data_IF_481274595652
#
_entry.id   IF_481274595652
#
_cell.length_a   1.000
_cell.length_b   1.000
_cell.length_c   1.000
_cell.angle_alpha   90.00
_cell.angle_beta   90.00
_cell.angle_gamma   90.00
#
_symmetry.space_group_name_H-M   'P 1'
#
loop_
_entity.id
_entity.type
_entity.pdbx_description
1 polymer ?
#
# COMPACT_ATOMS: atom_id res chain seq x y z
N UNK A 1 2.32 8.25 20.54
CA UNK A 1 1.68 7.54 19.04
C UNK A 1 0.66 8.65 18.80
N UNK A 2 1.01 9.50 17.46
CA UNK A 2 0.33 10.35 16.65
C UNK A 2 -1.40 10.40 17.27
N UNK A 3 -1.83 11.43 17.21
CA UNK A 3 -3.47 11.53 17.21
C UNK A 3 -4.33 10.50 16.57
N UNK A 4 -3.66 10.81 15.62
CA UNK A 4 -4.43 9.82 14.18
C UNK A 4 -3.96 8.42 13.85
N UNK A 5 -2.83 7.86 14.48
CA UNK A 5 -2.76 6.01 15.21
C UNK A 5 -4.21 6.12 15.85
N UNK A 6 -4.06 6.49 17.12
CA UNK A 6 -5.11 6.44 17.98
C UNK A 6 -6.31 6.59 17.68
N UNK A 7 -7.00 7.27 16.81
CA UNK A 7 -8.03 6.96 16.41
C UNK A 7 -7.88 6.59 15.08
N UNK A 8 -7.30 6.14 14.54
CA UNK A 8 -7.40 4.35 13.42
C UNK A 8 -7.22 3.40 14.43
N UNK A 9 -6.96 3.08 15.41
CA UNK A 9 -6.94 2.24 16.15
C UNK A 9 -8.36 1.78 16.80
N UNK A 10 -8.95 2.80 17.32
CA UNK A 10 -10.22 3.08 17.95
C UNK A 10 -11.15 2.63 17.35
N UNK A 11 -11.20 3.31 15.52
CA UNK A 11 -11.97 2.76 14.39
C UNK A 11 -12.08 1.21 14.18
N UNK A 12 -10.81 1.00 14.23
CA UNK A 12 -10.52 -0.72 14.24
C UNK A 12 -11.23 -1.39 15.17
N UNK A 13 -11.10 -1.06 16.31
CA UNK A 13 -11.33 -1.40 17.64
C UNK A 13 -13.09 -1.55 16.91
N UNK A 14 -13.69 -0.39 17.35
CA UNK A 14 -15.41 -0.20 17.11
C UNK A 14 -15.70 -1.20 15.79
N UNK A 15 -14.86 -1.55 14.84
CA UNK A 15 -15.65 -2.15 13.73
C UNK A 15 -15.51 -3.97 14.41
N UNK A 16 -14.61 -4.22 14.70
CA UNK A 16 -14.44 -5.27 15.56
C UNK A 16 -15.25 -5.73 16.44
N UNK A 17 -15.93 -4.79 17.49
CA UNK A 17 -16.70 -4.91 18.18
C UNK A 17 -17.94 -4.85 18.29
N UNK A 18 -18.72 -3.96 16.97
CA UNK A 18 -19.75 -4.17 15.91
C UNK A 18 -19.88 -5.60 16.12
N UNK A 19 -19.34 -6.20 14.62
CA UNK A 19 -19.59 -7.35 14.53
C UNK A 19 -19.26 -8.47 15.41
N UNK A 20 -18.46 -8.12 16.83
CA UNK A 20 -18.86 -9.71 17.66
C UNK A 20 -19.96 -8.74 17.72
N UNK A 21 -20.39 -8.37 18.86
CA UNK A 21 -21.94 -7.88 18.92
C UNK A 21 -23.04 -8.35 17.73
N UNK A 22 -22.32 -8.06 16.87
CA UNK A 22 -23.67 -8.68 15.32
C UNK A 22 -23.74 -10.40 16.03
N UNK A 23 -22.57 -10.66 15.82
CA UNK A 23 -22.20 -12.25 15.87
C UNK A 23 -22.80 -12.98 17.34
N UNK A 24 -23.21 -11.79 18.60
CA UNK A 24 -23.09 -12.73 19.70
C UNK A 24 -24.98 -12.45 19.81
N UNK A 25 -25.84 -11.43 18.86
CA UNK A 25 -26.78 -11.38 19.35
C UNK A 25 -27.83 -11.19 18.34
N UNK A 26 -27.14 -12.08 17.13
CA UNK A 26 -27.68 -12.49 15.40
C UNK A 26 -29.31 -13.23 16.13
N UNK A 27 -30.37 -12.85 15.95
CA UNK A 27 -31.42 -13.82 16.05
C UNK A 27 -31.42 -15.21 15.28
N UNK A 28 -30.91 -15.57 14.04
CA UNK A 28 -30.36 -16.55 13.11
C UNK A 28 -29.24 -16.98 13.05
N UNK A 29 -29.32 -18.44 12.34
CA UNK A 29 -27.71 -18.79 12.20
C UNK A 29 -27.34 -18.29 11.04
N UNK A 30 -28.06 -18.10 10.24
CA UNK A 30 -27.33 -17.49 8.72
C UNK A 30 -26.95 -15.81 9.04
N UNK A 31 -27.09 -15.12 9.50
CA UNK A 31 -27.07 -13.59 10.18
C UNK A 31 -26.07 -13.88 11.19
N UNK A 32 -25.98 -14.74 12.25
CA UNK A 32 -24.47 -15.25 12.75
C UNK A 32 -23.67 -15.79 11.54
N UNK A 33 -23.89 -16.47 11.07
CA UNK A 33 -22.97 -17.01 10.08
C UNK A 33 -21.91 -15.62 9.11
N UNK A 34 -23.06 -14.52 8.56
CA UNK A 34 -22.62 -13.56 7.92
C UNK A 34 -21.56 -12.76 8.85
N UNK A 35 -21.82 -12.40 10.05
CA UNK A 35 -21.02 -11.64 10.96
C UNK A 35 -19.91 -12.82 11.26
N UNK A 36 -19.39 -13.45 11.27
CA UNK A 36 -18.76 -14.39 11.55
C UNK A 36 -17.38 -14.79 10.52
N UNK A 37 -18.03 -14.74 9.04
CA UNK A 37 -17.70 -14.66 8.10
C UNK A 37 -16.84 -13.23 7.64
N UNK A 38 -17.67 -12.02 8.41
CA UNK A 38 -17.49 -10.57 7.96
C UNK A 38 -16.21 -10.36 8.92
N UNK A 39 -16.00 -11.33 9.67
CA UNK A 39 -15.11 -10.94 11.29
C UNK A 39 -13.88 -11.70 10.71
N UNK A 40 -13.95 -12.93 10.20
CA UNK A 40 -12.76 -13.76 9.51
C UNK A 40 -12.12 -12.69 8.18
N UNK A 41 -12.49 -12.38 7.19
CA UNK A 41 -12.49 -11.57 5.88
C UNK A 41 -12.13 -10.33 6.79
N UNK A 42 -12.06 -9.46 7.64
CA UNK A 42 -12.12 -8.33 8.01
C UNK A 42 -10.52 -8.31 8.95
N UNK A 43 -10.37 -9.26 9.45
CA UNK A 43 -9.17 -9.86 10.12
C UNK A 43 -7.82 -10.34 9.12
N UNK A 44 -8.04 -10.80 8.00
CA UNK A 44 -7.49 -11.15 6.86
C UNK A 44 -7.02 -9.69 6.35
N UNK A 45 -7.94 -8.83 6.49
CA UNK A 45 -7.41 -7.52 5.39
C UNK A 45 -6.65 -6.87 6.21
N UNK A 46 -6.83 -5.99 7.70
CA UNK A 46 -6.17 -6.30 8.77
C UNK A 46 -4.90 -6.34 8.90
N UNK A 47 -4.54 -7.68 8.58
CA UNK A 47 -3.45 -8.35 8.84
C UNK A 47 -2.02 -8.16 7.36
N UNK A 48 -3.25 -8.29 6.43
CA UNK A 48 -2.43 -8.14 5.29
C UNK A 48 -1.93 -6.57 5.04
N UNK A 49 -2.81 -5.37 5.88
CA UNK A 49 -2.04 -4.25 5.72
C UNK A 49 -1.28 -4.12 7.15
N UNK A 50 -1.20 -4.82 7.82
CA UNK A 50 -0.31 -4.52 9.27
C UNK A 50 1.60 -5.57 8.73
N UNK A 51 0.93 -6.41 7.59
CA UNK A 51 2.10 -6.90 7.40
C UNK A 51 2.82 -6.09 6.12
N UNK A 52 1.80 -5.27 5.33
CA UNK A 52 2.07 -4.37 4.47
C UNK A 52 3.03 -2.86 5.41
N UNK A 53 2.30 -2.22 6.09
CA UNK A 53 3.02 -1.57 7.31
C UNK A 53 4.36 -1.98 8.15
N UNK A 54 4.45 -3.13 8.14
CA UNK A 54 5.26 -3.75 8.67
C UNK A 54 6.81 -4.03 7.54
N UNK A 55 6.63 -4.33 6.55
CA UNK A 55 7.22 -4.07 5.34
C UNK A 55 7.69 -2.91 5.54
N UNK A 56 7.00 -2.25 4.80
CA UNK A 56 6.99 -0.91 4.69
C UNK A 56 7.81 0.05 5.89
N UNK A 57 8.05 -0.19 6.85
CA UNK A 57 8.31 0.02 7.83
C UNK A 57 10.01 -0.70 8.62
N UNK A 58 10.41 -1.49 7.98
CA UNK A 58 11.66 -2.59 8.18
C UNK A 58 12.78 -1.72 6.64
N UNK A 59 11.85 -1.57 5.72
CA UNK A 59 12.87 -1.51 4.51
C UNK A 59 13.15 -1.95 3.62
N UNK A 60 13.50 -1.76 2.83
CA UNK A 60 14.08 -2.35 1.29
C UNK A 60 14.89 -3.87 1.34
N UNK A 61 15.51 -3.92 2.05
CA UNK A 61 16.34 -5.07 2.53
C UNK A 61 15.62 -6.13 3.69
N UNK A 62 15.08 -5.37 4.30
CA UNK A 62 14.41 -7.15 5.16
C UNK A 62 12.95 -7.45 4.55
N UNK A 63 12.56 -6.62 3.61
CA UNK A 63 11.56 -6.73 2.04
C UNK A 63 12.05 -7.86 1.42
N UNK A 64 13.11 -7.43 0.72
CA UNK A 64 13.88 -8.64 -0.36
C UNK A 64 14.13 -9.80 0.53
N UNK A 65 14.83 -9.60 1.66
CA UNK A 65 15.27 -11.05 2.54
C UNK A 65 13.56 -12.25 2.88
N UNK A 66 12.76 -11.35 3.52
CA UNK A 66 11.23 -11.79 2.90
C UNK A 66 11.13 -12.56 2.11
N UNK A 67 10.87 -11.77 0.72
CA UNK A 67 10.48 -12.08 -0.60
C UNK A 67 11.19 -13.16 -1.06
N UNK A 68 12.37 -13.59 -0.67
CA UNK A 68 13.17 -14.27 -1.07
C UNK A 68 13.10 -15.60 -0.31
N UNK A 69 12.71 -15.86 0.78
CA UNK A 69 12.64 -16.63 1.94
C UNK A 69 10.86 -17.07 1.63
N UNK A 70 10.25 -16.13 1.60
CA UNK A 70 8.77 -16.83 0.76
C UNK A 70 8.86 -17.24 -0.24
N UNK A 71 9.40 -16.50 -1.34
CA UNK A 71 9.75 -17.46 -2.82
C UNK A 71 9.91 -18.95 -2.88
N UNK A 72 11.35 -18.96 -2.18
CA UNK A 72 11.75 -20.72 -1.93
C UNK A 72 10.50 -21.35 -1.29
N UNK A 73 9.33 -20.73 0.05
CA UNK A 73 8.53 -21.54 0.69
C UNK A 73 7.59 -21.89 -0.68
N UNK A 74 6.54 -21.12 -1.14
CA UNK A 74 5.79 -21.06 -2.62
C UNK A 74 6.72 -21.78 -3.60
N UNK A 75 7.75 -21.69 -3.94
CA UNK A 75 8.29 -22.75 -5.48
C UNK A 75 8.04 -24.35 -4.65
N UNK A 76 8.57 -24.32 -3.43
CA UNK A 76 8.48 -25.95 -3.16
C UNK A 76 7.27 -25.87 -3.19
N UNK A 77 5.75 -25.81 -2.24
CA UNK A 77 4.64 -25.83 -2.20
C UNK A 77 3.44 -25.59 -3.46
N UNK A 78 3.75 -24.51 -4.18
CA UNK A 78 3.02 -24.17 -5.22
C UNK A 78 3.40 -24.06 -6.68
N UNK A 79 4.85 -24.98 -6.75
CA UNK A 79 5.58 -24.40 -7.91
C UNK A 79 5.79 -23.51 -8.24
N UNK A 80 6.64 -22.75 -9.54
CA UNK A 80 7.06 -21.61 -10.49
C UNK A 80 5.84 -20.63 -10.71
N UNK A 81 4.74 -21.38 -10.93
CA UNK A 81 3.45 -20.80 -10.89
C UNK A 81 3.35 -19.83 -9.91
N UNK A 82 3.20 -20.31 -8.94
CA UNK A 82 3.07 -19.66 -7.41
C UNK A 82 3.68 -18.78 -7.03
N UNK A 83 5.34 -19.09 -7.36
CA UNK A 83 6.18 -18.18 -7.11
C UNK A 83 5.82 -16.23 -8.10
N UNK A 84 5.73 -16.88 -9.33
CA UNK A 84 5.04 -15.75 -10.58
C UNK A 84 4.07 -14.80 -9.33
N UNK A 85 2.84 -15.29 -9.29
CA UNK A 85 1.93 -15.17 -9.15
C UNK A 85 2.22 -14.30 -7.68
N UNK A 86 2.86 -14.75 -6.93
CA UNK A 86 3.62 -13.44 -5.30
C UNK A 86 4.08 -12.40 -5.82
N UNK A 87 5.19 -13.07 -6.68
CA UNK A 87 6.02 -11.60 -6.97
C UNK A 87 5.04 -10.51 -7.59
N UNK A 88 4.36 -11.21 -8.74
CA UNK A 88 3.68 -10.33 -8.92
C UNK A 88 2.55 -9.55 -8.35
N UNK A 89 2.25 -10.04 -7.14
CA UNK A 89 0.90 -9.53 -6.21
C UNK A 89 1.97 -8.33 -5.75
N UNK A 90 2.94 -9.05 -5.04
CA UNK A 90 4.42 -8.12 -4.10
C UNK A 90 4.29 -6.98 -5.01
N UNK A 91 4.99 -6.90 -6.10
CA UNK A 91 5.21 -6.21 -7.13
C UNK A 91 4.72 -4.77 -7.70
N UNK A 92 2.80 -5.10 -6.89
CA UNK A 92 1.62 -4.25 -8.42
C UNK A 92 1.50 -3.66 -6.84
N UNK A 93 1.97 -4.47 -5.40
CA UNK A 93 1.18 -3.56 -3.81
C UNK A 93 2.96 -2.73 -3.94
N UNK A 94 3.54 -2.64 -3.68
CA UNK A 94 4.74 -2.30 -3.68
C UNK A 94 5.28 -1.00 -4.48
N UNK A 95 4.65 -1.51 -5.91
CA UNK A 95 5.04 -0.72 -6.42
C UNK A 95 3.53 1.04 -6.82
N UNK A 96 1.99 0.37 -6.56
CA UNK A 96 1.35 1.15 -5.77
C UNK A 96 1.78 2.16 -4.73
N UNK A 97 1.99 1.02 -4.02
CA UNK A 97 2.31 2.47 -1.89
C UNK A 97 3.68 3.27 -2.96
N UNK A 98 4.71 3.30 -3.35
CA UNK A 98 5.38 3.89 -3.74
C UNK A 98 5.25 5.21 -5.56
N UNK A 99 4.80 4.43 -5.99
CA UNK A 99 3.89 5.22 -6.73
C UNK A 99 2.94 6.55 -6.09
N UNK A 100 2.60 5.93 -5.30
CA UNK A 100 1.28 6.68 -4.68
C UNK A 100 1.91 7.65 -4.06
N UNK A 101 3.13 7.72 -3.08
CA UNK A 101 4.31 8.62 -2.13
C UNK A 101 4.62 9.28 -3.14
N UNK A 102 5.31 8.91 -4.54
CA UNK A 102 6.15 9.71 -5.61
C UNK A 102 4.73 10.80 -6.34
N UNK A 103 3.85 10.47 -6.17
CA UNK A 103 3.02 11.66 -6.63
C UNK A 103 2.63 12.51 -5.29
N UNK A 104 2.79 12.01 -4.34
CA UNK A 104 2.31 13.00 -3.57
C UNK A 104 3.46 14.09 -3.08
N UNK A 105 4.51 13.71 -3.09
CA UNK A 105 5.80 14.16 -3.46
C UNK A 105 6.11 15.67 -4.40
N UNK A 106 5.09 14.96 -5.57
CA UNK A 106 5.31 16.22 -7.01
C UNK A 106 4.46 17.35 -6.11
N UNK A 107 3.51 16.92 -5.78
CA UNK A 107 2.59 18.03 -4.73
C UNK A 107 3.10 18.33 -3.75
N UNK A 108 4.37 18.41 -3.32
CA UNK A 108 4.73 19.02 -2.25
C UNK A 108 4.35 18.52 -1.34
N UNK A 109 3.84 16.89 -0.75
CA UNK A 109 3.36 16.76 0.75
C UNK A 109 4.33 16.14 1.32
N UNK A 110 4.29 17.40 2.56
CA UNK A 110 5.71 17.29 3.56
C UNK A 110 5.71 15.62 4.43
N UNK A 111 4.74 15.18 4.41
CA UNK A 111 4.50 13.50 4.75
C UNK A 111 5.33 12.59 3.90
N UNK A 112 4.83 12.68 2.69
CA UNK A 112 5.27 12.03 1.29
C UNK A 112 6.96 11.85 1.39
N UNK A 113 7.28 13.74 1.53
CA UNK A 113 8.66 13.70 1.62
C UNK A 113 9.67 13.05 2.23
N UNK A 114 8.93 12.78 4.06
CA UNK A 114 9.39 12.48 4.90
C UNK A 114 9.51 11.08 4.54
N UNK A 115 8.71 10.30 4.56
CA UNK A 115 8.86 9.19 3.76
C UNK A 115 9.79 8.41 3.02
N UNK A 116 10.07 9.06 2.38
CA UNK A 116 11.11 8.61 1.10
C UNK A 116 12.65 9.30 1.86
N UNK A 117 12.62 10.71 2.74
CA UNK A 117 14.25 10.86 3.34
C UNK A 117 14.66 9.85 4.57
N UNK A 118 13.85 9.36 5.16
CA UNK A 118 14.04 8.18 6.17
C UNK A 118 14.31 6.84 5.96
N UNK A 119 13.76 6.58 3.86
CA UNK A 119 14.19 5.37 3.65
C UNK A 119 14.95 5.53 2.30
N UNK A 120 15.40 6.63 1.26
CA UNK A 120 16.00 6.42 0.75
C UNK A 120 16.94 7.87 0.74
N UNK A 121 18.19 6.85 -0.10
CA UNK A 121 19.05 8.07 -0.73
C UNK A 121 18.82 8.39 -2.22
N UNK A 122 19.26 9.10 -3.05
CA UNK A 122 18.65 9.60 -4.21
C UNK A 122 18.73 8.46 -5.29
N UNK A 123 20.22 7.53 -5.12
CA UNK A 123 20.29 6.55 -5.98
C UNK A 123 19.95 6.05 -5.78
N UNK A 124 19.11 4.89 -4.16
CA UNK A 124 17.98 4.31 -3.97
C UNK A 124 16.97 4.10 -4.61
N UNK A 125 16.40 5.35 -4.66
CA UNK A 125 15.24 6.35 -4.97
C UNK A 125 14.88 5.77 -6.57
N UNK A 126 15.95 6.60 -7.11
CA UNK A 126 16.26 6.46 -8.81
C UNK A 126 15.75 5.08 -9.13
N UNK A 127 16.58 4.19 -8.56
CA UNK A 127 16.35 2.77 -9.35
C UNK A 127 14.72 2.12 -8.96
N UNK A 128 14.44 2.61 -7.57
CA UNK A 128 12.85 2.00 -7.55
C UNK A 128 11.93 2.66 -8.07
N UNK A 129 12.22 4.34 -8.54
CA UNK A 129 11.84 4.71 -9.46
C UNK A 129 11.78 4.14 -10.95
N UNK A 130 12.44 3.77 -11.67
CA UNK A 130 12.79 3.62 -12.93
C UNK A 130 11.95 1.77 -12.82
N UNK A 131 12.07 1.07 -11.78
CA UNK A 131 11.66 0.02 -11.70
C UNK A 131 10.03 -0.12 -11.49
N UNK A 132 9.22 0.52 -10.64
CA UNK A 132 7.63 0.66 -10.45
C UNK A 132 6.74 2.35 -11.90
N UNK A 133 8.28 2.50 -12.86
CA UNK A 133 7.82 3.53 -13.64
C UNK A 133 6.31 2.88 -14.38
N UNK A 134 6.43 1.66 -15.07
CA UNK A 134 5.30 1.00 -15.57
C UNK A 134 3.67 1.82 -14.27
N UNK A 135 4.10 1.31 -13.10
CA UNK A 135 2.90 1.38 -11.98
C UNK A 135 2.54 2.64 -11.76
N UNK A 136 3.67 3.75 -11.63
CA UNK A 136 3.41 5.23 -11.91
C UNK A 136 2.58 5.76 -12.82
N UNK A 137 3.42 5.38 -14.00
CA UNK A 137 2.48 5.57 -15.40
C UNK A 137 0.90 5.43 -15.43
N UNK A 138 0.66 4.23 -14.85
CA UNK A 138 -0.63 3.75 -14.71
C UNK A 138 -1.69 4.89 -13.35
N UNK A 139 -1.25 4.66 -12.12
CA UNK A 139 -1.73 5.48 -11.48
C UNK A 139 -1.53 6.93 -11.96
N UNK A 140 -0.96 7.80 -12.77
CA UNK A 140 -0.83 9.19 -13.25
C UNK A 140 -2.25 9.23 -14.11
N UNK A 141 -2.09 8.08 -15.61
CA UNK A 141 -3.45 8.41 -15.99
C UNK A 141 -4.99 8.28 -15.46
N UNK A 142 -4.43 6.79 -14.17
CA UNK A 142 -5.70 7.10 -13.43
C UNK A 142 -6.55 8.47 -12.78
N UNK A 143 -5.18 9.51 -12.13
CA UNK A 143 -5.57 10.44 -11.69
C UNK A 143 -5.27 11.99 -12.60
N UNK A 144 -5.48 11.45 -13.66
CA UNK A 144 -5.50 12.75 -14.78
C UNK A 144 -7.44 12.34 -15.56
N UNK A 145 -7.76 11.01 -15.56
CA UNK A 145 -8.82 10.49 -16.05
C UNK A 145 -9.94 10.59 -15.08
N UNK A 146 -9.77 10.17 -13.25
CA UNK A 146 -10.48 10.35 -12.39
C UNK A 146 -11.32 11.74 -12.52
N UNK A 147 -10.36 13.02 -12.26
CA UNK A 147 -10.96 14.25 -12.13
C UNK A 147 -11.82 14.89 -13.22
N UNK A 148 -11.72 14.27 -14.65
CA UNK A 148 -12.23 14.66 -15.63
C UNK A 148 -13.45 14.11 -15.88
N UNK A 149 -13.80 13.12 -15.13
CA UNK A 149 -14.95 12.38 -15.28
C UNK A 149 -15.90 12.44 -14.32
N UNK A 150 -15.43 13.34 -13.27
CA UNK A 150 -16.21 13.96 -12.01
C UNK A 150 -16.30 15.60 -12.16
N UNK A 151 -16.16 16.29 -13.91
CA UNK A 151 -15.98 18.05 -13.97
C UNK A 151 -15.43 18.53 -13.06
N UNK A 152 -14.13 17.62 -12.26
CA UNK A 152 -13.23 18.99 -12.24
C UNK A 152 -12.53 19.26 -12.72
N UNK A 153 -12.03 20.44 -12.53
CA UNK A 153 -10.70 20.91 -13.38
C UNK A 153 -9.75 20.47 -13.72
N UNK A 154 -9.59 20.59 -15.09
CA UNK A 154 -8.43 19.22 -16.01
C UNK A 154 -7.03 19.46 -15.11
N UNK A 155 -6.66 18.52 -14.49
CA UNK A 155 -5.67 18.64 -13.88
C UNK A 155 -3.99 19.04 -14.53
N UNK A 156 -3.69 19.49 -13.98
CA UNK A 156 -1.74 20.12 -14.81
C UNK A 156 -1.44 18.95 -14.61
N UNK A 157 -1.01 18.63 -16.05
CA UNK A 157 -0.38 18.01 -16.86
C UNK A 157 1.03 17.44 -15.70
N UNK A 158 0.55 16.19 -15.03
CA UNK A 158 1.62 15.84 -14.22
C UNK A 158 2.81 15.57 -14.94
N UNK A 159 4.36 16.19 -14.63
CA UNK A 159 5.67 16.30 -15.12
C UNK A 159 6.44 15.08 -14.19
N UNK A 160 6.88 13.44 -14.95
CA UNK A 160 7.25 12.52 -14.60
C UNK A 160 8.85 13.14 -14.19
N UNK A 161 8.99 14.00 -14.62
CA UNK A 161 10.66 15.08 -14.12
C UNK A 161 10.28 15.90 -12.96
N UNK A 162 9.56 16.05 -12.23
CA UNK A 162 9.26 16.88 -11.00
C UNK A 162 9.75 16.20 -10.35
N UNK A 163 8.55 14.64 -9.65
CA UNK A 163 9.36 13.80 -9.11
C UNK A 163 10.64 13.89 -9.11
N UNK A 164 11.39 13.62 -10.01
CA UNK A 164 12.88 13.57 -9.98
C UNK A 164 13.74 14.60 -9.28
N UNK A 165 13.10 15.58 -10.30
CA UNK A 165 13.83 17.48 -9.90
C UNK A 165 13.87 16.90 -8.24
N UNK A 166 12.34 16.82 -7.55
CA UNK A 166 11.95 17.35 -6.51
C UNK A 166 12.71 16.26 -5.48
N UNK A 167 12.76 14.64 -5.75
CA UNK A 167 13.62 13.83 -5.09
C UNK A 167 14.91 14.37 -4.86
N UNK A 168 15.82 14.46 -6.14
CA UNK A 168 17.24 15.16 -6.03
C UNK A 168 17.55 16.03 -5.07
N UNK A 169 16.38 17.20 -4.66
CA UNK A 169 17.08 18.41 -3.95
C UNK A 169 16.43 17.82 -2.19
N UNK A 170 15.85 16.75 -2.10
CA UNK A 170 15.52 16.62 -0.61
C UNK A 170 15.98 15.11 -0.31
N UNK A 171 16.85 14.74 -1.31
CA UNK A 171 17.36 13.69 -1.00
C UNK A 171 19.45 13.68 -0.84
N UNK A 172 19.73 14.57 -1.31
CA UNK A 172 21.00 14.90 -1.34
C UNK A 172 21.55 15.57 -0.48
#
# INVERSE_FOLDING_TARGET
MSKEYVQLFATLGAIFALLLIGAFFSPSFEEQRSFWVMLFNSTVIALAFALLVVVASIGFASFALYGAVMSAVVLVMFGVEGVLLMIGVTYAIWGFIFGFEALLVAHKVTSAQEWFKQRYTFESFYREYLAFYPIIRVLYIVIEVFPTLLDLQKPKRFEADEIVKTMRSILN
#
